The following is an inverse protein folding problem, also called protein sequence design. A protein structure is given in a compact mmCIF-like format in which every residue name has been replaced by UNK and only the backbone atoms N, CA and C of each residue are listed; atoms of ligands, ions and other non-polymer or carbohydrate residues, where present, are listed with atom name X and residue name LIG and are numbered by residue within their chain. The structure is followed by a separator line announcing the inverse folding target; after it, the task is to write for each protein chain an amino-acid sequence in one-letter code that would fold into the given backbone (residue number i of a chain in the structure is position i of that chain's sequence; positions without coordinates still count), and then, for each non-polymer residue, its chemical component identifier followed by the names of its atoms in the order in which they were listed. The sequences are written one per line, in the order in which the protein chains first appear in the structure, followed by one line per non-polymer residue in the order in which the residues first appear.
data_IF_577948345856
#
_entry.id   IF_577948345856
#
_cell.length_a   1.000
_cell.length_b   1.000
_cell.length_c   1.000
_cell.angle_alpha   90.00
_cell.angle_beta   90.00
_cell.angle_gamma   90.00
#
_symmetry.space_group_name_H-M   'P 1'
#
loop_
_entity.id
_entity.type
_entity.pdbx_description
1 polymer ?
#
# COMPACT_ATOMS: atom_id res chain seq x y z
N UNK A 1 -1.10 8.21 -8.37
CA UNK A 1 0.34 7.27 -8.51
C UNK A 1 0.86 6.67 -6.94
N UNK A 2 0.65 7.30 -5.65
CA UNK A 2 0.57 6.78 -4.29
C UNK A 2 -0.71 6.08 -4.03
N UNK A 3 -1.86 5.79 -4.75
CA UNK A 3 -2.68 4.96 -4.70
C UNK A 3 -2.42 3.69 -5.43
N UNK A 4 -1.72 3.44 -6.30
CA UNK A 4 -1.50 2.46 -7.20
C UNK A 4 -0.46 1.70 -6.48
N UNK A 5 0.60 2.34 -5.70
CA UNK A 5 1.97 1.42 -4.86
C UNK A 5 1.16 0.70 -3.78
N UNK A 6 0.02 1.42 -3.42
CA UNK A 6 -0.26 0.77 -2.48
C UNK A 6 -1.18 -0.41 -2.20
N UNK A 7 -1.65 -0.94 -3.45
CA UNK A 7 -2.28 -1.74 -4.44
C UNK A 7 -1.10 -2.89 -4.97
N UNK A 8 -0.09 -1.88 -5.33
CA UNK A 8 0.83 -2.69 -6.37
C UNK A 8 2.01 -3.72 -5.65
N UNK A 9 2.41 -3.33 -3.70
CA UNK A 9 2.93 -3.75 -2.84
C UNK A 9 2.66 -5.15 -2.56
N UNK A 10 1.39 -5.31 -1.64
CA UNK A 10 0.57 -6.42 -1.50
C UNK A 10 0.28 -7.55 -2.68
N UNK A 11 0.34 -6.91 -3.90
CA UNK A 11 0.44 -7.89 -5.02
C UNK A 11 1.17 -8.37 -5.57
N UNK A 12 2.23 -7.90 -5.36
CA UNK A 12 3.86 -8.24 -5.23
C UNK A 12 4.29 -9.77 -4.45
N UNK A 13 4.08 -8.49 -3.33
CA UNK A 13 4.65 -9.71 -1.92
C UNK A 13 3.64 -10.91 -2.50
N UNK A 14 2.15 -10.78 -2.63
CA UNK A 14 1.36 -12.56 -2.88
C UNK A 14 1.59 -12.73 -3.87
N UNK A 15 1.98 -12.32 -4.99
CA UNK A 15 2.85 -13.47 -6.08
C UNK A 15 3.87 -14.04 -5.90
N UNK A 16 5.21 -12.95 -5.37
CA UNK A 16 6.79 -13.31 -4.49
C UNK A 16 6.13 -14.72 -3.52
N UNK A 17 5.35 -14.51 -2.75
CA UNK A 17 4.84 -15.70 -1.69
C UNK A 17 4.34 -16.88 -2.25
N UNK A 18 3.91 -17.01 -3.51
CA UNK A 18 3.17 -17.87 -4.45
C UNK A 18 4.31 -18.39 -4.99
N UNK A 19 5.42 -17.79 -5.52
CA UNK A 19 6.48 -18.13 -6.20
C UNK A 19 7.72 -19.29 -5.72
N UNK A 20 7.75 -18.92 -4.42
CA UNK A 20 8.81 -18.57 -3.62
C UNK A 20 8.34 -20.39 -2.69
N UNK A 21 8.84 -21.33 -2.76
CA UNK A 21 9.11 -22.28 -1.46
C UNK A 21 9.55 -22.16 -0.16
N UNK A 22 10.49 -21.26 -0.22
CA UNK A 22 11.39 -21.23 1.17
C UNK A 22 10.41 -20.50 1.93
N UNK A 23 10.30 -20.95 3.02
CA UNK A 23 9.33 -19.82 4.16
C UNK A 23 10.62 -18.53 4.77
N UNK A 24 11.48 -19.07 4.82
CA UNK A 24 12.16 -17.15 5.38
C UNK A 24 12.29 -16.62 4.12
N UNK A 25 12.03 -16.39 3.07
CA UNK A 25 11.77 -15.41 1.83
C UNK A 25 10.75 -15.26 1.80
N UNK A 26 9.96 -16.14 1.77
CA UNK A 26 8.01 -15.46 1.83
C UNK A 26 8.17 -14.42 3.18
N UNK A 27 8.43 -15.13 4.44
CA UNK A 27 8.41 -14.20 5.22
C UNK A 27 9.38 -13.02 5.38
N UNK A 28 10.38 -13.02 4.82
CA UNK A 28 10.90 -11.89 4.84
C UNK A 28 10.28 -10.90 3.26
N UNK A 29 9.86 -11.65 2.65
CA UNK A 29 9.40 -10.99 1.80
C UNK A 29 7.49 -10.19 1.85
N UNK A 30 6.80 -10.46 2.81
CA UNK A 30 5.87 -9.91 3.33
C UNK A 30 6.29 -8.88 4.48
N UNK A 31 7.20 -9.30 5.20
CA UNK A 31 7.31 -8.38 6.10
C UNK A 31 8.15 -6.82 5.37
N UNK A 32 8.88 -7.36 4.23
CA UNK A 32 9.33 -5.99 3.99
C UNK A 32 8.07 -5.35 2.70
N UNK A 33 7.32 -6.02 2.60
CA UNK A 33 6.01 -5.76 1.96
C UNK A 33 4.88 -4.68 2.87
N UNK A 34 4.69 -5.34 4.17
CA UNK A 34 3.85 -4.62 5.49
C UNK A 34 5.09 -3.47 5.85
N UNK A 35 6.32 -3.24 5.59
CA UNK A 35 6.76 -2.11 6.23
C UNK A 35 7.21 -1.14 5.04
N UNK A 36 6.75 -1.56 3.83
CA UNK A 36 6.40 -0.45 2.35
C UNK A 36 5.06 -0.12 2.81
N UNK A 37 4.14 -0.76 3.01
CA UNK A 37 2.77 -0.49 2.95
C UNK A 37 2.78 0.36 4.07
N UNK A 38 3.33 0.74 5.20
CA UNK A 38 3.07 1.59 5.93
C UNK A 38 3.99 2.78 5.82
N UNK A 39 4.96 2.81 5.10
CA UNK A 39 5.57 4.08 4.79
C UNK A 39 4.46 4.95 3.62
N UNK A 40 3.75 4.07 2.67
CA UNK A 40 2.77 4.16 1.79
C UNK A 40 1.75 4.86 2.33
N UNK A 41 1.18 4.44 3.79
CA UNK A 41 -0.31 4.82 4.30
C UNK A 41 0.30 5.89 4.87
N UNK A 42 1.01 6.25 5.56
CA UNK A 42 1.87 7.35 6.48
C UNK A 42 2.00 8.72 5.13
N UNK A 43 2.36 8.41 3.99
CA UNK A 43 2.79 9.60 2.95
C UNK A 43 1.41 9.93 2.53
N UNK A 44 0.10 8.97 2.14
CA UNK A 44 -1.23 8.86 2.33
C UNK A 44 -2.15 10.25 3.32
N UNK A 45 -1.34 9.50 4.54
CA UNK A 45 -2.06 10.63 5.50
C UNK A 45 -1.67 11.75 5.61
N UNK A 46 -0.15 11.86 5.46
CA UNK A 46 0.42 13.50 5.04
C UNK A 46 -0.19 14.47 3.80
N UNK A 47 -0.71 13.90 2.55
CA UNK A 47 -1.14 14.04 1.56
C UNK A 47 -2.67 14.68 2.04
N UNK A 48 -3.36 13.69 2.75
CA UNK A 48 -4.49 14.11 2.82
C UNK A 48 -5.03 14.75 3.85
N UNK A 49 -4.10 14.87 5.10
CA UNK A 49 -4.09 16.01 6.05
C UNK A 49 -3.71 17.21 5.22
N UNK A 50 -2.75 17.31 4.41
CA UNK A 50 -2.40 18.79 3.61
C UNK A 50 -3.47 19.15 2.46
N UNK A 51 -3.79 18.58 1.99
CA UNK A 51 -4.43 18.89 0.87
C UNK A 51 -6.13 18.48 0.85
N UNK A 52 -6.46 17.48 1.34
CA UNK A 52 -7.96 16.86 1.34
C UNK A 52 -7.24 15.50 0.70
N UNK A 53 -8.96 15.32 0.85
CA UNK A 53 -8.99 13.57 -0.68
C UNK A 53 -8.15 13.74 -1.59
N UNK A 54 -7.31 12.78 -1.94
CA UNK A 54 -6.53 12.27 -2.66
C UNK A 54 -7.39 11.10 -4.07
N UNK A 55 -7.37 11.29 -5.27
CA UNK A 55 -7.79 10.78 -6.25
C UNK A 55 -7.28 10.32 -7.18
N UNK A 56 -7.44 8.79 -7.60
CA UNK A 56 -6.87 8.61 -9.37
C UNK A 56 -8.29 7.98 -10.43
N UNK A 57 -8.55 8.25 -11.63
CA UNK A 57 -8.62 7.22 -12.20
C UNK A 57 -10.33 7.86 -12.44
N UNK A 58 -10.41 9.18 -12.18
CA UNK A 58 -11.75 9.54 -12.07
C UNK A 58 -12.60 9.31 -11.19
N UNK A 59 -11.47 9.11 -9.59
CA UNK A 59 -12.39 8.50 -8.22
C UNK A 59 -11.89 6.79 -8.17
N UNK A 60 -11.92 6.32 -8.99
CA UNK A 60 -11.90 4.64 -8.81
C UNK A 60 -11.19 4.24 -7.31
N UNK A 61 -10.01 5.04 -7.65
CA UNK A 61 -9.16 4.77 -6.22
C UNK A 61 -9.20 6.30 -5.85
N UNK A 62 -10.05 6.29 -4.43
CA UNK A 62 -10.18 7.03 -3.84
C UNK A 62 -9.64 7.36 -2.09
N UNK A 63 -9.36 8.34 -1.66
CA UNK A 63 -8.31 8.14 -0.19
C UNK A 63 -9.10 9.67 0.32
N UNK A 64 -9.82 9.89 0.85
CA UNK A 64 -10.20 10.74 2.20
C UNK A 64 -9.67 10.41 3.70
N UNK A 65 -9.87 11.35 4.72
CA UNK A 65 -9.57 11.13 6.01
C UNK A 65 -10.05 10.02 6.80
N UNK A 66 -11.27 8.79 6.28
CA UNK A 66 -10.92 8.14 6.57
C UNK A 66 -10.88 7.37 6.38
N UNK A 67 -10.24 7.30 4.86
CA UNK A 67 -9.16 5.61 4.07
C UNK A 67 -8.03 5.64 4.85
N UNK A 68 -7.38 7.18 5.02
CA UNK A 68 -6.30 7.13 5.46
C UNK A 68 -6.07 6.57 7.15
N UNK A 69 -7.04 7.06 7.82
CA UNK A 69 -7.13 6.00 8.61
C UNK A 69 -7.35 4.49 8.93
N UNK A 70 -7.96 4.35 8.19
CA UNK A 70 -8.06 2.80 7.63
C UNK A 70 -6.72 1.83 7.25
N UNK A 71 -6.32 2.74 6.46
CA UNK A 71 -5.00 1.94 5.53
C UNK A 71 -3.81 1.67 6.43
#
# INVERSE_FOLDING_TARGET
MILTFLLAVPLAAGILSSAVRRRAVMEAANLAAFALTFLLALAVASKVLRAGAISLWDGFLYADSLSALVI
#
